data_IF_010012310602
#
_entry.id   IF_010012310602
#
_cell.length_a   1.000
_cell.length_b   1.000
_cell.length_c   1.000
_cell.angle_alpha   90.00
_cell.angle_beta   90.00
_cell.angle_gamma   90.00
#
_symmetry.space_group_name_H-M   'P 1'
#
loop_
_entity.id
_entity.type
_entity.pdbx_description
1 polymer ?
#
# COMPACT_ATOMS: atom_id res chain seq x y z
N UNK A 1 10.04 6.00 -3.64
CA UNK A 1 9.75 4.88 -2.78
C UNK A 1 9.90 4.26 -1.55
N UNK A 2 8.53 4.41 -1.07
CA UNK A 2 8.50 3.81 0.07
C UNK A 2 7.38 2.83 0.81
N UNK A 3 7.54 2.02 2.07
CA UNK A 3 6.76 0.84 2.57
C UNK A 3 5.40 1.36 2.83
N UNK A 4 4.33 0.67 3.23
CA UNK A 4 3.39 1.07 3.81
C UNK A 4 2.29 -0.31 3.64
N UNK A 5 1.61 -0.66 5.04
CA UNK A 5 0.49 -1.34 5.05
C UNK A 5 -0.94 -1.23 4.32
N UNK A 6 -1.68 -1.94 3.95
CA UNK A 6 -3.24 -1.63 3.32
C UNK A 6 -3.77 -1.60 4.23
N UNK A 7 -4.75 -0.44 4.97
CA UNK A 7 -5.95 -1.34 6.11
C UNK A 7 -7.22 -0.21 5.71
N UNK A 8 -7.21 -0.60 4.20
CA UNK A 8 -8.96 -0.33 4.16
C UNK A 8 -8.71 0.59 2.52
N UNK A 9 -10.03 0.57 2.07
CA UNK A 9 -10.21 0.88 0.60
C UNK A 9 -11.20 2.21 1.02
N UNK A 10 -11.11 3.10 -0.06
CA UNK A 10 -11.79 4.49 -0.27
C UNK A 10 -12.55 4.51 -1.14
N UNK A 11 -14.16 4.58 -1.21
CA UNK A 11 -14.92 4.93 -2.41
C UNK A 11 -14.98 6.15 -2.53
N UNK A 12 -15.37 6.44 -3.62
CA UNK A 12 -15.81 7.32 -3.53
C UNK A 12 -17.30 7.56 -4.58
N UNK A 13 -18.13 8.32 -3.90
CA UNK A 13 -19.73 8.86 -4.18
C UNK A 13 -19.88 9.48 -5.40
N UNK A 14 -19.00 10.88 -6.07
CA UNK A 14 -18.77 11.24 -7.08
C UNK A 14 -17.52 11.89 -7.34
N UNK A 15 -16.74 11.22 -8.13
CA UNK A 15 -15.30 11.08 -8.45
C UNK A 15 -15.35 11.88 -9.78
N UNK A 16 -14.19 12.56 -10.01
CA UNK A 16 -13.55 13.37 -11.36
C UNK A 16 -13.74 12.48 -11.93
N UNK A 17 -13.87 12.82 -13.62
CA UNK A 17 -13.70 11.23 -14.80
C UNK A 17 -12.62 10.74 -14.85
N UNK A 18 -11.02 11.93 -14.08
CA UNK A 18 -9.84 11.30 -14.78
C UNK A 18 -9.63 10.12 -13.36
N UNK A 19 -10.61 9.86 -12.31
CA UNK A 19 -10.55 8.62 -11.36
C UNK A 19 -11.65 7.90 -11.40
N UNK A 20 -12.32 7.69 -12.60
CA UNK A 20 -12.92 6.78 -12.92
C UNK A 20 -11.92 5.39 -13.11
N UNK A 21 -12.75 4.16 -12.71
CA UNK A 21 -12.49 2.87 -12.76
C UNK A 21 -10.99 2.31 -11.94
N UNK A 22 -11.07 3.65 -11.06
CA UNK A 22 -9.71 2.52 -10.04
C UNK A 22 -9.84 2.53 -9.18
N UNK A 23 -9.09 1.71 -8.47
CA UNK A 23 -9.06 1.16 -6.78
C UNK A 23 -8.27 2.78 -6.11
N UNK A 24 -9.17 2.78 -4.89
CA UNK A 24 -7.98 3.34 -3.87
C UNK A 24 -7.75 2.59 -2.60
N UNK A 25 -6.47 2.55 -2.13
CA UNK A 25 -6.01 1.91 -0.68
C UNK A 25 -6.15 3.26 -0.15
N UNK A 26 -6.05 2.94 1.43
CA UNK A 26 -5.83 3.53 2.94
C UNK A 26 -4.65 2.90 3.16
N UNK A 27 -3.32 3.55 3.34
CA UNK A 27 -1.71 3.15 3.96
C UNK A 27 -1.67 3.92 4.62
N UNK A 28 -0.74 2.92 5.90
CA UNK A 28 -0.14 3.48 6.70
C UNK A 28 1.41 3.18 6.55
N UNK A 29 2.13 4.29 6.42
CA UNK A 29 3.80 4.08 6.00
C UNK A 29 4.24 3.54 6.96
N UNK A 30 5.02 3.22 7.03
CA UNK A 30 6.01 2.01 7.95
C UNK A 30 7.43 2.42 7.70
N UNK A 31 7.91 2.72 8.35
CA UNK A 31 9.35 3.61 8.87
C UNK A 31 9.97 1.92 9.44
N UNK A 32 11.34 2.42 9.80
CA UNK A 32 12.58 1.07 10.31
C UNK A 32 11.78 0.36 11.50
N UNK A 33 11.40 0.82 11.96
CA UNK A 33 10.85 0.78 13.72
C UNK A 33 9.50 -0.46 13.57
N UNK A 34 8.79 0.01 12.37
CA UNK A 34 7.18 -0.13 12.27
C UNK A 34 7.22 -1.44 11.79
N UNK A 35 8.59 -1.89 10.94
CA UNK A 35 8.91 -2.92 9.99
C UNK A 35 9.04 -3.70 10.59
N UNK A 36 9.82 -3.46 11.55
CA UNK A 36 10.46 -4.83 12.38
C UNK A 36 8.95 -5.04 13.66
N UNK A 37 7.85 -4.03 14.10
CA UNK A 37 6.80 -4.36 14.81
C UNK A 37 6.13 -5.22 14.36
N UNK A 38 5.46 -4.93 12.72
CA UNK A 38 4.55 -5.08 11.69
C UNK A 38 4.12 -4.05 11.60
N UNK A 39 3.78 -3.23 12.44
CA UNK A 39 2.56 -1.87 12.19
C UNK A 39 3.12 -0.93 12.56
N UNK A 40 2.31 0.47 11.92
CA UNK A 40 2.61 1.64 12.63
C UNK A 40 1.56 2.05 13.07
N UNK A 41 2.36 3.84 13.28
CA UNK A 41 1.67 4.80 13.63
C UNK A 41 1.33 5.45 13.04
N UNK A 42 1.71 6.31 11.34
CA UNK A 42 1.89 7.60 10.92
C UNK A 42 0.65 7.61 10.26
N UNK A 43 0.95 8.34 9.90
CA UNK A 43 -1.25 9.15 9.45
C UNK A 43 -1.68 8.35 7.91
N UNK A 44 -2.57 7.66 7.85
CA UNK A 44 -2.89 7.27 6.88
C UNK A 44 -2.93 8.18 5.42
N UNK A 45 -2.70 7.56 4.51
CA UNK A 45 -2.48 8.48 3.26
C UNK A 45 -3.50 7.93 1.86
N UNK A 46 -4.19 8.21 1.67
CA UNK A 46 -4.95 7.35 0.16
C UNK A 46 -4.01 7.31 -1.33
N UNK A 47 -3.87 6.27 -1.98
CA UNK A 47 -3.51 5.56 -2.91
C UNK A 47 -3.80 5.30 -4.06
N UNK A 48 -3.68 5.55 -5.43
CA UNK A 48 -4.34 4.59 -6.22
C UNK A 48 -3.56 2.83 -6.47
N UNK A 49 -4.37 2.19 -6.76
CA UNK A 49 -3.88 0.70 -6.74
C UNK A 49 -4.82 0.02 -7.95
N UNK A 50 -3.46 -0.08 -8.71
CA UNK A 50 -3.79 -1.15 -10.36
C UNK A 50 -3.78 -2.40 -9.84
N UNK A 51 -3.20 -2.60 -8.46
CA UNK A 51 -2.28 -4.01 -8.38
C UNK A 51 -3.47 -4.99 -7.45
N UNK A 52 -5.01 -4.79 -7.05
CA UNK A 52 -5.52 -4.98 -6.30
C UNK A 52 -4.79 -5.60 -4.65
N UNK A 53 -4.17 -4.68 -4.08
CA UNK A 53 -4.09 -4.72 -2.56
C UNK A 53 -5.16 -5.22 -1.79
N UNK A 54 -4.71 -6.28 -1.39
CA UNK A 54 -5.92 -6.26 -0.18
C UNK A 54 -5.56 -5.88 1.06
N UNK A 55 -6.75 -5.96 2.14
CA UNK A 55 -6.12 -5.17 3.81
C UNK A 55 -5.24 -6.31 4.34
N UNK A 56 -4.20 -5.46 4.95
CA UNK A 56 -3.30 -6.15 5.33
C UNK A 56 -1.54 -6.15 4.70
N UNK A 57 -1.83 -6.14 3.66
CA UNK A 57 -0.84 -6.62 2.90
C UNK A 57 0.28 -4.92 2.73
N UNK A 58 1.26 -5.66 2.42
CA UNK A 58 2.53 -5.22 2.90
C UNK A 58 2.73 -4.73 1.20
N UNK A 59 2.88 -3.17 0.99
CA UNK A 59 2.98 -2.66 -0.86
C UNK A 59 4.26 -1.46 0.20
N UNK A 60 4.38 -1.44 -1.73
CA UNK A 60 5.45 -0.12 -1.61
C UNK A 60 4.58 0.80 -2.78
N UNK A 61 4.75 2.11 -2.22
CA UNK A 61 3.76 3.41 -2.94
C UNK A 61 5.08 4.29 -3.32
N UNK A 62 5.18 4.71 -3.95
CA UNK A 62 5.31 5.85 -4.44
C UNK A 62 4.58 7.17 -4.27
N UNK A 63 4.99 8.81 -4.09
CA UNK A 63 4.18 9.89 -3.44
C UNK A 63 4.89 10.97 -4.27
N UNK A 64 3.93 12.13 -4.30
CA UNK A 64 4.00 13.29 -5.10
C UNK A 64 4.33 13.53 -5.97
N UNK A 65 4.84 14.07 -6.92
CA UNK A 65 4.63 14.47 -8.71
C UNK A 65 5.07 13.44 -9.04
N UNK A 66 5.54 12.23 -8.48
CA UNK A 66 5.93 10.88 -9.51
C UNK A 66 4.92 9.79 -9.38
N UNK A 67 3.71 10.03 -8.52
CA UNK A 67 3.03 9.56 -8.50
C UNK A 67 1.77 8.89 -9.60
N UNK A 68 2.17 10.26 -10.33
CA UNK A 68 1.16 10.64 -11.50
C UNK A 68 2.26 9.90 -12.81
N UNK A 69 3.20 9.56 -13.00
CA UNK A 69 3.75 9.38 -14.19
C UNK A 69 3.78 8.24 -14.91
N UNK A 70 2.89 6.88 -13.87
CA UNK A 70 2.56 6.03 -14.67
C UNK A 70 1.49 6.18 -15.25
N UNK A 71 0.56 7.02 -15.63
CA UNK A 71 -0.67 7.54 -16.25
C UNK A 71 -0.57 8.36 -17.31
N UNK A 72 0.38 8.67 -17.82
CA UNK A 72 0.95 9.80 -18.57
C UNK A 72 0.40 9.42 -20.36
N UNK A 73 -0.40 9.81 -21.58
CA UNK A 73 -0.40 11.09 -21.03
C UNK A 73 -1.60 11.76 -20.25
N UNK A 74 -2.33 10.70 -20.11
CA UNK A 74 -3.31 11.06 -19.09
C UNK A 74 -3.44 11.90 -17.66
N UNK A 75 -3.89 12.83 -17.07
CA UNK A 75 -4.10 13.28 -16.43
C UNK A 75 -4.51 12.58 -14.55
N UNK A 76 -3.77 12.23 -13.82
CA UNK A 76 -4.73 11.71 -12.87
C UNK A 76 -4.27 12.14 -11.62
N UNK A 77 -5.51 12.88 -10.44
CA UNK A 77 -5.13 14.07 -9.24
C UNK A 77 -4.44 13.12 -8.29
N UNK A 78 -3.60 12.48 -8.84
CA UNK A 78 -3.22 11.33 -7.44
C UNK A 78 -1.43 11.74 -6.88
N UNK A 79 -1.68 11.55 -5.93
CA UNK A 79 -0.24 11.91 -5.18
C UNK A 79 0.37 10.37 -4.36
N UNK A 80 -0.06 9.60 -4.39
CA UNK A 80 0.17 8.35 -4.20
C UNK A 80 -0.17 7.14 -4.97
N UNK A 81 0.99 6.21 -5.28
CA UNK A 81 -0.03 5.01 -6.09
C UNK A 81 1.61 3.85 -5.84
N UNK A 82 0.48 2.61 -5.60
CA UNK A 82 0.63 1.64 -4.92
C UNK A 82 1.68 0.95 -6.06
N UNK A 83 2.81 1.12 -6.15
CA UNK A 83 4.15 0.17 -7.31
C UNK A 83 3.95 -0.81 -7.41
N UNK A 84 4.04 -1.68 -6.01
CA UNK A 84 4.11 -2.99 -6.25
C UNK A 84 3.50 -3.68 -4.49
N UNK A 85 3.37 -5.14 -4.53
CA UNK A 85 2.71 -5.24 -3.43
C UNK A 85 4.33 -6.48 -3.46
N UNK A 86 3.84 -6.19 -1.79
CA UNK A 86 5.40 -7.15 -1.30
C UNK A 86 5.12 -8.77 -0.84
N UNK A 87 5.97 -9.65 -0.91
CA UNK A 87 5.84 -10.86 -0.32
C UNK A 87 6.93 -11.13 0.69
N UNK A 88 7.82 -10.23 0.50
CA UNK A 88 9.02 -11.03 1.53
C UNK A 88 9.38 -10.01 2.10
N UNK A 89 10.30 -9.84 3.17
CA UNK A 89 11.08 -8.62 3.17
C UNK A 89 12.17 -8.83 4.31
N UNK A 90 13.24 -8.72 3.52
CA UNK A 90 14.15 -9.17 4.57
C UNK A 90 15.45 -7.94 5.38
N UNK A 91 15.35 -7.48 6.76
CA UNK A 91 16.03 -6.75 7.23
C UNK A 91 16.93 -7.22 7.81
N UNK A 92 18.14 -6.88 7.76
CA UNK A 92 19.77 -7.09 8.39
C UNK A 92 19.94 -6.33 9.60
N UNK A 93 19.82 -7.28 10.65
CA UNK A 93 20.13 -6.87 11.82
C UNK A 93 18.73 -7.26 12.96
N UNK A 94 17.81 -7.80 12.30
CA UNK A 94 16.63 -8.10 12.85
C UNK A 94 16.22 -9.41 12.72
N UNK A 95 15.72 -9.96 13.86
CA UNK A 95 14.83 -11.41 13.34
C UNK A 95 14.36 -11.62 12.88
N UNK A 96 14.27 -12.58 11.87
CA UNK A 96 13.12 -12.82 10.69
C UNK A 96 13.30 -12.21 9.94
N UNK A 97 11.80 -12.33 9.10
CA UNK A 97 11.41 -11.62 8.06
C UNK A 97 9.29 -11.40 8.10
N UNK A 98 9.96 -9.90 7.65
CA UNK A 98 8.18 -9.79 7.57
C UNK A 98 7.68 -10.24 6.13
N UNK A 99 6.79 -11.44 6.55
CA UNK A 99 5.74 -11.63 5.23
C UNK A 99 4.46 -11.16 5.03
N UNK A 100 4.49 -10.85 4.06
CA UNK A 100 3.00 -11.16 3.88
C UNK A 100 1.60 -11.57 4.21
N UNK A 101 0.83 -11.24 5.27
CA UNK A 101 -0.19 -12.04 6.18
C UNK A 101 -0.95 -12.80 5.10
N UNK A 102 -0.25 -13.44 4.01
CA UNK A 102 -1.49 -14.11 2.89
C UNK A 102 -2.71 -14.51 3.59
N UNK A 103 -3.69 -14.69 2.74
CA UNK A 103 -4.83 -15.23 3.27
C UNK A 103 -5.05 -16.63 3.74
N UNK A 104 -3.67 -17.38 3.76
CA UNK A 104 -3.04 -18.11 4.17
C UNK A 104 -4.24 -18.58 5.58
N UNK A 105 -4.32 -17.52 5.34
CA UNK A 105 -4.47 -17.63 6.27
C UNK A 105 -4.94 -18.48 6.79
N UNK A 106 -5.23 -18.24 6.57
CA UNK A 106 -5.78 -18.60 7.12
C UNK A 106 -5.20 -19.02 8.23
N UNK A 107 -5.77 -19.22 7.73
CA UNK A 107 -5.26 -19.20 8.28
C UNK A 107 -5.79 -19.27 8.82
N UNK A 108 -6.05 -19.13 9.67
CA UNK A 108 -5.59 -18.99 10.31
C UNK A 108 -5.41 -19.36 11.19
N UNK A 109 -5.14 -19.29 11.26
CA UNK A 109 -4.61 -19.08 11.72
C UNK A 109 -4.06 -18.75 12.66
N UNK A 110 -3.91 -18.43 12.55
CA UNK A 110 -2.96 -18.74 12.39
C UNK A 110 -2.65 -18.43 13.20
N UNK A 111 -2.36 -18.17 12.63
CA UNK A 111 -1.75 -17.70 13.43
C UNK A 111 -1.19 -17.89 14.18
#
# INVERSE_FOLDING_TARGET
MRLARTIGTVTLVEPHASMRGGALRLLVPLGPADLAAGDGAAEPLVAWDDLGAGDGQLVAFSEGGEAAQPFRPADKPVDAYVAALIDRLDIAGTTGTTRHPTATRNVGKNR
#
